data_IF_388252626183
#
_entry.id   IF_388252626183
#
_cell.length_a   1.000
_cell.length_b   1.000
_cell.length_c   1.000
_cell.angle_alpha   90.00
_cell.angle_beta   90.00
_cell.angle_gamma   90.00
#
_symmetry.space_group_name_H-M   'P 1'
#
loop_
_entity.id
_entity.type
_entity.pdbx_description
1 polymer ?
#
# COMPACT_ATOMS: atom_id res chain seq x y z
N UNK A 1 53.10 24.76 -25.97
CA UNK A 1 52.67 25.45 -24.14
C UNK A 1 52.27 27.26 -24.84
N UNK A 2 51.02 27.46 -24.33
CA UNK A 2 50.64 28.96 -24.10
C UNK A 2 51.49 29.16 -23.19
N UNK A 3 51.82 30.89 -23.06
CA UNK A 3 52.62 31.76 -22.57
C UNK A 3 51.95 31.52 -20.76
N UNK A 4 52.48 32.14 -19.55
CA UNK A 4 51.73 32.24 -18.21
C UNK A 4 50.84 33.16 -18.42
N UNK A 5 49.57 33.27 -18.63
CA UNK A 5 48.43 34.07 -17.62
C UNK A 5 47.69 34.03 -19.56
N UNK A 6 48.05 32.93 -20.28
CA UNK A 6 47.24 32.95 -21.18
C UNK A 6 45.74 31.92 -20.91
N UNK A 7 44.44 32.71 -21.12
CA UNK A 7 43.54 31.69 -20.82
C UNK A 7 42.90 30.86 -22.65
N UNK A 8 41.85 29.89 -22.43
CA UNK A 8 41.22 29.42 -23.47
C UNK A 8 40.58 30.03 -24.60
N UNK A 9 40.12 31.26 -24.29
CA UNK A 9 39.50 32.09 -24.99
C UNK A 9 40.54 32.71 -25.92
N UNK A 10 41.94 33.29 -25.46
CA UNK A 10 43.16 33.68 -26.05
C UNK A 10 43.31 32.84 -27.22
N UNK A 11 43.25 31.01 -26.73
CA UNK A 11 43.85 30.27 -27.81
C UNK A 11 42.77 30.47 -28.82
N UNK A 12 41.83 30.41 -28.72
CA UNK A 12 40.62 30.41 -29.41
C UNK A 12 40.50 31.48 -30.73
N UNK A 13 40.74 32.27 -30.13
CA UNK A 13 40.69 33.77 -30.80
C UNK A 13 42.36 33.90 -31.83
N UNK A 14 43.06 33.40 -31.37
CA UNK A 14 43.92 33.50 -32.17
C UNK A 14 44.16 32.58 -32.86
N UNK A 15 43.73 31.46 -32.55
CA UNK A 15 43.22 30.33 -33.68
C UNK A 15 41.98 30.42 -34.97
N UNK A 16 41.09 31.58 -34.66
CA UNK A 16 40.05 31.43 -35.13
C UNK A 16 39.03 30.22 -35.10
N UNK A 17 39.30 29.79 -34.12
CA UNK A 17 38.26 28.65 -33.44
C UNK A 17 38.63 27.43 -34.20
N UNK A 18 39.87 26.98 -34.74
CA UNK A 18 40.02 25.53 -35.40
C UNK A 18 40.94 24.78 -34.45
N UNK A 19 41.12 25.10 -33.24
CA UNK A 19 41.17 23.92 -32.16
C UNK A 19 40.33 23.47 -31.88
N UNK A 20 41.26 22.27 -31.61
CA UNK A 20 40.22 20.82 -31.08
C UNK A 20 40.23 20.88 -29.59
N UNK A 21 39.21 20.61 -28.53
CA UNK A 21 39.02 20.00 -27.40
C UNK A 21 40.74 18.93 -27.22
N UNK A 22 40.73 18.38 -27.90
CA UNK A 22 41.49 17.22 -27.74
C UNK A 22 42.99 18.28 -28.02
N UNK A 23 43.34 19.14 -28.88
CA UNK A 23 44.82 19.46 -28.60
C UNK A 23 44.97 20.62 -27.58
N UNK A 24 43.82 21.22 -27.09
CA UNK A 24 43.52 22.13 -25.57
C UNK A 24 44.36 21.55 -24.77
N UNK A 25 43.44 20.11 -24.45
CA UNK A 25 44.25 19.05 -23.56
C UNK A 25 45.53 18.76 -23.53
N UNK A 26 45.88 18.09 -24.44
CA UNK A 26 47.37 17.72 -24.82
C UNK A 26 48.54 18.15 -24.77
N UNK A 27 47.98 19.30 -26.15
CA UNK A 27 49.42 20.84 -26.73
C UNK A 27 48.80 22.01 -25.96
N UNK A 28 47.98 22.13 -25.48
CA UNK A 28 48.27 23.62 -24.66
C UNK A 28 48.20 23.04 -23.30
N UNK A 29 47.53 22.20 -22.51
CA UNK A 29 47.61 21.40 -21.30
C UNK A 29 46.52 22.62 -20.32
N UNK A 30 45.23 22.98 -21.12
CA UNK A 30 44.50 23.31 -20.09
C UNK A 30 43.33 22.03 -19.45
N UNK A 31 43.30 22.29 -18.08
CA UNK A 31 42.33 21.13 -17.97
C UNK A 31 40.71 21.67 -18.33
N UNK A 32 40.46 20.21 -17.93
CA UNK A 32 38.97 19.65 -18.61
C UNK A 32 37.85 21.40 -17.29
N UNK A 33 38.59 21.43 -16.15
CA UNK A 33 37.85 22.58 -15.54
C UNK A 33 37.97 24.25 -16.26
N UNK A 34 38.71 24.39 -16.67
CA UNK A 34 39.58 25.42 -17.68
C UNK A 34 38.75 25.47 -18.85
N UNK A 35 38.15 24.64 -19.58
CA UNK A 35 37.79 24.58 -20.75
C UNK A 35 36.12 24.30 -20.56
N UNK A 36 35.87 24.13 -19.05
CA UNK A 36 34.18 24.50 -18.96
C UNK A 36 34.00 25.80 -18.58
N UNK A 37 35.28 26.25 -18.16
CA UNK A 37 34.38 27.52 -17.62
C UNK A 37 34.71 28.52 -18.42
N UNK A 38 35.26 28.38 -19.81
CA UNK A 38 35.19 28.69 -21.11
C UNK A 38 34.43 28.43 -21.94
N UNK A 39 33.55 27.15 -21.52
CA UNK A 39 31.69 27.72 -22.42
C UNK A 39 32.22 26.22 -23.13
N UNK A 40 33.13 25.08 -22.47
CA UNK A 40 33.33 23.80 -23.58
C UNK A 40 32.05 23.09 -23.30
N UNK A 41 31.33 22.32 -23.97
CA UNK A 41 30.42 21.21 -23.68
C UNK A 41 30.72 19.80 -23.17
N UNK A 42 29.95 19.31 -22.08
CA UNK A 42 30.92 18.20 -22.04
C UNK A 42 30.89 16.82 -23.15
N UNK A 43 30.03 16.85 -24.28
CA UNK A 43 30.07 16.06 -25.32
C UNK A 43 31.53 16.26 -26.33
N UNK A 44 31.85 17.76 -26.20
CA UNK A 44 32.89 17.82 -26.73
C UNK A 44 34.32 17.41 -25.98
N UNK A 45 34.35 17.33 -24.35
CA UNK A 45 35.10 16.33 -23.76
C UNK A 45 35.01 15.38 -23.84
N UNK A 46 34.27 14.51 -24.13
CA UNK A 46 33.91 12.95 -24.08
C UNK A 46 34.43 13.07 -25.22
N UNK A 47 33.97 13.62 -25.99
CA UNK A 47 34.04 12.85 -27.90
C UNK A 47 35.88 13.08 -27.97
N UNK A 48 36.56 14.09 -26.91
CA UNK A 48 38.18 14.20 -26.73
C UNK A 48 38.61 13.23 -26.02
N UNK A 49 37.88 12.07 -25.52
CA UNK A 49 38.22 10.99 -24.64
C UNK A 49 38.29 11.64 -23.05
N UNK A 50 37.60 12.26 -22.52
CA UNK A 50 37.16 12.68 -21.28
C UNK A 50 36.84 11.78 -20.45
N UNK A 51 37.27 11.08 -19.25
CA UNK A 51 35.78 10.43 -19.34
C UNK A 51 35.02 11.42 -18.48
N UNK A 52 33.71 10.33 -18.16
CA UNK A 52 32.46 11.04 -17.14
C UNK A 52 32.76 11.64 -15.97
N UNK A 53 33.56 10.79 -15.17
CA UNK A 53 34.21 10.47 -13.58
C UNK A 53 34.99 12.02 -14.09
N UNK A 54 36.19 12.75 -14.39
CA UNK A 54 36.68 13.91 -15.03
C UNK A 54 36.09 14.74 -15.04
N UNK A 55 34.66 14.66 -16.44
CA UNK A 55 33.76 15.58 -16.57
C UNK A 55 33.10 16.10 -14.97
N UNK A 56 32.54 15.19 -14.16
CA UNK A 56 32.22 15.44 -12.81
C UNK A 56 33.03 16.45 -12.12
N UNK A 57 33.90 15.50 -11.45
CA UNK A 57 35.09 16.35 -11.38
C UNK A 57 35.30 17.73 -11.40
N UNK A 58 35.26 18.21 -12.75
CA UNK A 58 35.62 19.12 -13.63
C UNK A 58 34.10 20.45 -13.40
N UNK A 59 33.25 19.39 -12.87
CA UNK A 59 31.60 20.22 -12.59
C UNK A 59 31.06 20.48 -13.68
N UNK A 60 30.73 19.23 -14.42
CA UNK A 60 29.40 19.16 -15.52
C UNK A 60 28.10 18.53 -14.63
N UNK A 61 27.26 19.49 -14.75
CA UNK A 61 25.93 18.81 -14.01
C UNK A 61 25.50 17.38 -14.77
N UNK A 62 24.71 16.95 -14.36
CA UNK A 62 24.07 15.85 -14.40
C UNK A 62 22.97 15.98 -16.31
N UNK A 63 22.58 17.61 -16.12
CA UNK A 63 21.98 18.20 -17.61
C UNK A 63 22.85 18.15 -18.65
N UNK A 64 24.29 18.34 -18.13
CA UNK A 64 24.91 18.79 -19.31
C UNK A 64 25.71 17.27 -19.72
N UNK A 65 25.72 15.94 -19.31
CA UNK A 65 25.88 14.68 -19.47
C UNK A 65 24.50 14.51 -20.17
N UNK A 66 23.18 14.92 -19.83
CA UNK A 66 22.22 13.62 -20.98
C UNK A 66 22.11 14.72 -22.06
N UNK A 67 22.49 16.09 -22.21
CA UNK A 67 22.83 16.83 -23.16
C UNK A 67 23.97 15.96 -24.62
N UNK A 68 24.68 15.81 -23.60
CA UNK A 68 25.94 14.61 -23.96
C UNK A 68 25.71 13.00 -24.58
N UNK A 69 24.11 13.05 -24.13
CA UNK A 69 24.11 11.55 -24.62
C UNK A 69 24.28 10.40 -23.74
N UNK A 70 24.82 10.91 -22.63
CA UNK A 70 25.65 10.00 -21.22
C UNK A 70 24.04 9.20 -21.00
N UNK A 71 23.49 8.05 -20.88
CA UNK A 71 22.50 7.21 -19.47
C UNK A 71 22.61 7.24 -18.47
N UNK A 72 21.69 7.50 -17.86
CA UNK A 72 21.42 7.30 -16.29
C UNK A 72 22.11 6.24 -15.11
N UNK A 73 22.48 5.32 -16.38
CA UNK A 73 23.38 4.05 -15.40
C UNK A 73 24.81 4.39 -15.18
N UNK A 74 25.18 4.92 -16.32
CA UNK A 74 26.94 5.88 -16.18
C UNK A 74 27.07 7.04 -15.68
N UNK A 75 25.88 7.88 -15.57
CA UNK A 75 26.05 8.93 -14.53
C UNK A 75 25.99 8.23 -13.05
N UNK A 76 25.41 7.33 -12.77
CA UNK A 76 25.31 7.11 -11.32
C UNK A 76 26.39 6.14 -10.70
N UNK A 77 26.89 5.50 -11.65
CA UNK A 77 28.32 4.79 -11.51
C UNK A 77 29.15 5.74 -10.90
N UNK A 78 29.27 6.80 -12.07
CA UNK A 78 30.06 8.04 -11.76
C UNK A 78 29.69 8.91 -10.73
N UNK A 79 28.49 8.80 -10.17
CA UNK A 79 28.65 9.41 -8.67
C UNK A 79 27.63 10.82 -8.48
N UNK A 80 26.93 10.35 -9.79
CA UNK A 80 25.35 11.54 -9.62
C UNK A 80 24.50 10.86 -8.75
N UNK A 81 24.39 11.81 -8.40
CA UNK A 81 22.69 11.46 -7.07
C UNK A 81 21.65 11.58 -7.82
N UNK A 82 20.45 10.80 -7.00
CA UNK A 82 19.12 11.50 -7.48
C UNK A 82 18.47 12.65 -7.93
N UNK A 83 18.89 13.34 -6.82
CA UNK A 83 18.52 14.85 -6.56
C UNK A 83 19.15 15.64 -8.04
N UNK A 84 20.04 15.23 -8.37
CA UNK A 84 21.32 15.46 -9.51
C UNK A 84 20.57 15.56 -11.06
N UNK A 85 19.85 14.24 -10.68
CA UNK A 85 19.26 14.12 -12.14
C UNK A 85 17.94 14.17 -12.04
N UNK A 86 17.52 14.86 -10.91
CA UNK A 86 15.81 15.34 -11.20
C UNK A 86 16.11 16.93 -11.58
N UNK A 87 16.56 17.27 -10.48
CA UNK A 87 16.59 19.10 -10.45
C UNK A 87 17.88 19.12 -11.94
N UNK A 88 18.47 19.05 -12.24
CA UNK A 88 19.37 19.71 -13.54
C UNK A 88 19.27 19.00 -14.20
N UNK A 89 18.84 17.96 -14.81
CA UNK A 89 18.52 16.80 -15.61
C UNK A 89 17.23 16.58 -16.34
N UNK A 90 16.28 16.93 -15.36
CA UNK A 90 14.75 17.02 -15.42
C UNK A 90 14.67 15.88 -15.69
N UNK A 91 14.91 14.51 -14.55
CA UNK A 91 14.31 13.18 -15.31
C UNK A 91 13.63 12.96 -13.77
N UNK A 92 11.60 13.12 -14.45
CA UNK A 92 10.87 12.73 -13.53
C UNK A 92 10.22 11.72 -13.76
N UNK A 93 10.43 10.63 -14.38
CA UNK A 93 10.10 8.75 -14.28
C UNK A 93 10.90 8.60 -12.90
N UNK A 94 10.12 8.09 -11.79
CA UNK A 94 10.65 7.65 -10.42
C UNK A 94 10.97 6.06 -10.78
N UNK A 95 10.32 5.75 -11.30
CA UNK A 95 10.07 4.32 -12.06
C UNK A 95 11.62 3.62 -12.45
N UNK A 96 11.93 4.43 -13.79
CA UNK A 96 13.27 4.31 -14.39
C UNK A 96 14.22 4.69 -13.60
N UNK A 97 14.15 5.74 -12.70
CA UNK A 97 15.78 6.10 -11.44
C UNK A 97 15.27 4.73 -10.82
N UNK A 98 14.40 4.26 -10.35
CA UNK A 98 14.67 2.82 -9.43
C UNK A 98 14.90 1.68 -10.35
N UNK A 99 14.91 1.77 -11.70
CA UNK A 99 15.45 0.43 -12.15
C UNK A 99 16.99 0.81 -12.28
N UNK A 100 17.27 1.95 -12.77
CA UNK A 100 18.74 2.06 -12.72
C UNK A 100 19.20 2.24 -11.08
N UNK A 101 18.25 1.48 -10.11
CA UNK A 101 19.20 0.87 -8.96
C UNK A 101 18.96 2.02 -7.57
N UNK A 102 17.96 3.28 -7.63
CA UNK A 102 18.25 4.43 -6.75
C UNK A 102 17.16 3.75 -5.63
N UNK A 103 17.11 4.04 -4.52
CA UNK A 103 16.55 3.82 -3.41
C UNK A 103 15.74 5.11 -2.77
N UNK A 104 14.08 4.27 -2.10
CA UNK A 104 13.49 5.15 -2.07
C UNK A 104 13.96 6.17 -1.84
N UNK A 105 14.70 6.26 -0.19
CA UNK A 105 14.69 7.45 0.12
C UNK A 105 15.87 8.39 -0.47
N UNK A 106 16.66 7.98 -1.27
CA UNK A 106 17.47 9.35 -2.53
C UNK A 106 16.60 9.56 -3.28
N UNK A 107 15.40 8.96 -3.91
CA UNK A 107 14.47 9.34 -4.94
C UNK A 107 13.44 10.02 -4.01
N UNK A 108 12.71 9.69 -2.91
CA UNK A 108 12.33 11.05 -2.05
C UNK A 108 13.13 11.93 -1.36
N UNK A 109 14.23 12.10 -1.33
CA UNK A 109 15.11 13.19 -1.52
C UNK A 109 15.16 13.81 -2.56
N UNK A 110 15.45 13.64 -3.79
CA UNK A 110 15.45 14.12 -4.93
C UNK A 110 13.73 15.17 -5.27
N UNK A 111 13.09 14.86 -4.40
CA UNK A 111 11.17 15.39 -4.60
C UNK A 111 10.68 14.76 -5.03
N UNK A 112 10.49 13.24 -5.05
CA UNK A 112 9.31 12.70 -5.07
C UNK A 112 8.30 12.81 -4.36
N UNK A 113 6.83 12.58 -4.33
CA UNK A 113 6.42 11.92 -3.11
C UNK A 113 6.12 10.44 -2.91
N UNK A 114 5.70 10.20 -1.66
CA UNK A 114 5.53 9.14 -1.53
C UNK A 114 4.54 7.80 -2.32
N UNK A 115 3.68 8.41 -2.67
CA UNK A 115 2.76 8.40 -3.43
C UNK A 115 3.00 7.42 -4.65
N UNK A 116 3.98 8.55 -5.14
CA UNK A 116 4.60 8.01 -6.77
C UNK A 116 5.53 6.43 -6.44
N UNK A 117 6.45 7.40 -5.49
CA UNK A 117 7.72 5.86 -5.02
C UNK A 117 6.27 4.27 -5.11
N UNK A 118 5.56 4.43 -3.99
CA UNK A 118 4.82 3.16 -3.99
C UNK A 118 4.20 2.62 -5.05
N UNK A 119 2.93 3.63 -5.59
CA UNK A 119 1.99 2.91 -6.77
C UNK A 119 2.95 3.17 -8.13
N UNK A 120 3.97 3.94 -8.61
CA UNK A 120 4.08 4.28 -10.06
C UNK A 120 5.82 3.23 -10.00
N UNK A 121 6.41 3.72 -8.46
CA UNK A 121 7.77 2.91 -8.95
C UNK A 121 7.53 1.54 -8.47
N UNK A 122 6.08 1.30 -7.74
CA UNK A 122 6.48 0.10 -7.22
C UNK A 122 7.62 -0.46 -6.09
N UNK A 123 7.66 0.72 -5.01
CA UNK A 123 8.48 0.42 -3.96
C UNK A 123 7.97 -0.74 -2.92
N UNK A 124 8.21 -1.45 -2.05
CA UNK A 124 7.92 -2.32 -1.23
C UNK A 124 7.99 -1.81 -0.18
N UNK A 125 7.07 -2.23 0.78
CA UNK A 125 6.88 -1.96 2.17
C UNK A 125 7.91 -2.29 2.87
N UNK A 126 8.88 -3.15 2.88
CA UNK A 126 10.28 -3.25 3.66
C UNK A 126 11.12 -2.46 3.59
N UNK A 127 11.26 -2.14 1.75
CA UNK A 127 12.51 -1.00 1.28
C UNK A 127 11.84 0.34 2.01
N UNK A 128 10.62 0.69 1.82
CA UNK A 128 10.04 1.80 2.54
C UNK A 128 10.37 2.06 4.06
N UNK A 129 10.00 0.69 4.85
CA UNK A 129 10.07 0.78 6.65
C UNK A 129 11.93 0.44 6.42
N UNK A 130 12.55 0.31 6.10
CA UNK A 130 14.08 0.27 6.34
C UNK A 130 14.55 1.41 5.60
N UNK A 131 14.10 2.31 4.86
CA UNK A 131 14.68 3.43 4.38
C UNK A 131 14.22 4.90 5.73
N UNK A 132 12.95 4.64 5.77
CA UNK A 132 11.82 5.85 6.55
C UNK A 132 11.73 5.25 8.38
N UNK A 133 11.72 4.35 8.39
CA UNK A 133 10.68 3.97 9.85
C UNK A 133 9.65 4.12 10.06
N UNK A 134 8.59 4.44 8.50
CA UNK A 134 7.42 5.06 8.73
C UNK A 134 6.42 3.76 9.47
N UNK A 135 5.35 4.10 10.31
CA UNK A 135 4.42 3.29 10.70
C UNK A 135 3.39 2.84 9.44
N UNK A 136 2.68 1.91 9.97
CA UNK A 136 1.29 1.96 8.88
C UNK A 136 0.78 2.49 8.45
N UNK A 137 0.01 3.67 9.38
CA UNK A 137 -0.71 4.75 8.99
C UNK A 137 0.17 5.41 7.93
N UNK A 138 0.85 5.71 7.86
CA UNK A 138 1.91 6.70 7.18
C UNK A 138 1.87 5.54 5.57
N UNK A 139 2.41 4.41 5.66
CA UNK A 139 2.51 3.20 4.98
C UNK A 139 1.30 3.35 4.07
N UNK A 140 0.17 3.52 4.91
CA UNK A 140 -0.98 3.60 3.96
C UNK A 140 -1.48 4.96 3.22
N UNK A 141 -0.92 6.00 3.92
CA UNK A 141 -0.80 7.01 3.27
C UNK A 141 -0.56 7.03 1.83
N UNK A 142 0.88 6.54 2.22
CA UNK A 142 1.85 6.45 0.93
C UNK A 142 1.19 5.55 -0.73
N UNK A 143 -0.12 4.43 0.24
CA UNK A 143 -0.60 3.99 -0.89
C UNK A 143 -0.34 2.22 -0.46
N UNK A 144 0.66 2.12 0.39
CA UNK A 144 0.17 0.64 0.61
C UNK A 144 -1.07 -0.06 0.86
N UNK A 145 -1.51 -1.32 0.13
CA UNK A 145 -3.06 -1.55 0.65
C UNK A 145 -2.61 -2.59 2.21
N UNK A 146 -3.54 -2.62 2.92
CA UNK A 146 -3.50 -3.63 3.99
C UNK A 146 -3.03 -4.96 3.56
N UNK A 147 -2.95 -6.31 3.00
CA UNK A 147 -2.33 -7.19 2.53
C UNK A 147 -1.19 -7.15 2.38
N UNK A 148 -0.67 -5.91 1.59
CA UNK A 148 1.28 -5.93 1.55
C UNK A 148 1.75 -5.64 2.66
N UNK A 149 0.59 -5.17 4.01
CA UNK A 149 1.19 -4.23 5.28
C UNK A 149 1.45 -6.10 6.07
N UNK A 150 0.30 -6.54 6.14
CA UNK A 150 0.42 -7.80 6.77
C UNK A 150 1.27 -8.99 6.26
N UNK A 151 1.39 -8.89 4.52
CA UNK A 151 2.84 -9.76 4.47
C UNK A 151 3.84 -9.27 4.78
N UNK A 152 4.18 -7.52 5.00
CA UNK A 152 5.39 -7.14 5.69
C UNK A 152 5.21 -7.20 7.09
N UNK A 153 4.35 -8.14 7.76
CA UNK A 153 4.46 -8.13 9.73
C UNK A 153 3.81 -7.34 10.46
N UNK A 154 2.70 -6.66 9.83
CA UNK A 154 2.03 -5.91 10.30
C UNK A 154 0.57 -6.41 11.15
N UNK A 155 0.56 -6.12 12.15
CA UNK A 155 -0.49 -7.10 12.96
C UNK A 155 -2.22 -6.38 12.36
N UNK A 156 -3.08 -7.31 12.90
CA UNK A 156 -4.81 -6.45 11.97
C UNK A 156 -4.52 -5.76 12.63
N UNK A 157 -4.63 -5.32 14.21
CA UNK A 157 -4.64 -4.73 15.26
C UNK A 157 -4.31 -3.06 15.17
N UNK A 158 -3.34 -3.10 14.35
CA UNK A 158 -1.63 -2.29 14.46
C UNK A 158 -2.98 -1.75 12.63
N UNK A 159 -3.24 -2.53 11.82
CA UNK A 159 -3.59 -1.83 10.52
C UNK A 159 -4.97 -1.62 10.96
N UNK A 160 -6.42 -1.72 11.99
CA UNK A 160 -7.44 -1.41 12.27
C UNK A 160 -7.01 0.19 12.88
N UNK A 161 -5.75 0.01 13.81
CA UNK A 161 -5.69 1.34 14.65
C UNK A 161 -5.40 2.30 13.20
N UNK A 162 -4.46 2.40 12.42
CA UNK A 162 -4.13 3.14 11.41
C UNK A 162 -5.05 3.44 10.70
N UNK A 163 -6.46 2.20 10.77
CA UNK A 163 -7.12 2.95 9.70
C UNK A 163 -6.77 1.82 8.20
N UNK A 164 -6.09 1.20 8.08
CA UNK A 164 -6.04 0.85 6.98
C UNK A 164 -6.84 -0.28 6.73
N UNK A 165 -7.05 -1.31 7.40
CA UNK A 165 -8.00 -2.41 7.58
C UNK A 165 -8.86 -1.82 8.16
N UNK A 166 -10.15 -2.05 7.32
CA UNK A 166 -11.60 -2.28 7.37
C UNK A 166 -11.89 -2.74 8.92
N UNK A 167 -12.56 -1.99 9.61
CA UNK A 167 -13.08 -2.70 10.99
C UNK A 167 -13.89 -1.29 11.80
N UNK A 168 -14.48 -0.47 10.61
CA UNK A 168 -15.30 0.42 11.28
C UNK A 168 -16.02 0.26 12.64
N UNK A 169 -16.31 1.08 13.82
CA UNK A 169 -17.30 0.89 14.50
C UNK A 169 -18.35 0.25 14.53
N UNK A 170 -19.29 -0.59 14.44
CA UNK A 170 -20.36 -0.76 14.69
C UNK A 170 -21.03 -1.83 13.57
N UNK A 171 -22.41 -1.25 12.86
CA UNK A 171 -22.99 -2.16 12.32
C UNK A 171 -23.38 -1.70 10.99
N UNK A 172 -22.59 -1.95 9.86
CA UNK A 172 -22.38 -1.20 8.66
C UNK A 172 -23.35 -2.33 7.83
N UNK A 173 -24.29 -1.31 6.47
CA UNK A 173 -24.91 -2.10 5.30
C UNK A 173 -24.11 -1.26 4.71
N UNK A 174 -24.44 -2.59 3.13
CA UNK A 174 -23.99 -2.58 1.75
C UNK A 174 -22.41 -1.87 2.21
N UNK A 175 -21.51 -2.81 2.59
CA UNK A 175 -20.11 -3.05 2.56
C UNK A 175 -19.31 -3.33 1.11
N UNK A 176 -19.01 -2.65 0.09
CA UNK A 176 -18.23 -3.41 -0.96
C UNK A 176 -17.27 -4.13 -0.64
N UNK A 177 -17.19 -5.30 -1.13
CA UNK A 177 -15.99 -6.54 -1.07
C UNK A 177 -14.30 -5.55 -1.49
N UNK A 178 -14.35 -4.71 -1.84
CA UNK A 178 -13.20 -3.64 -2.06
C UNK A 178 -12.30 -3.55 -1.32
N UNK A 179 -13.58 -3.21 0.28
CA UNK A 179 -12.40 -2.81 1.55
C UNK A 179 -12.28 -4.11 2.39
N UNK A 180 -12.32 -5.31 1.77
CA UNK A 180 -11.89 -6.64 2.39
C UNK A 180 -10.22 -6.73 2.05
N UNK A 181 -9.61 -6.09 1.35
CA UNK A 181 -8.08 -6.32 1.24
C UNK A 181 -7.61 -6.46 2.52
N UNK A 182 -6.83 -7.23 3.15
CA UNK A 182 -6.02 -7.78 3.93
C UNK A 182 -6.81 -8.27 5.00
N UNK A 183 -8.42 -9.02 4.73
CA UNK A 183 -9.36 -9.89 5.40
C UNK A 183 -8.72 -11.28 4.52
N UNK A 184 -9.24 -12.55 5.04
CA UNK A 184 -9.05 -14.00 4.75
C UNK A 184 -10.52 -14.08 4.52
N UNK A 185 -10.85 -15.23 3.63
CA UNK A 185 -12.13 -15.80 3.63
C UNK A 185 -11.93 -17.22 4.58
N UNK A 186 -13.18 -17.22 5.55
CA UNK A 186 -12.64 -18.15 6.32
C UNK A 186 -13.56 -19.31 6.22
N UNK A 187 -15.11 -18.98 5.62
CA UNK A 187 -16.54 -19.75 5.27
C UNK A 187 -17.34 -19.19 4.85
N UNK A 188 -17.71 -19.08 3.66
CA UNK A 188 -18.93 -18.60 3.22
C UNK A 188 -20.14 -20.10 2.57
N UNK A 189 -21.38 -20.10 3.30
CA UNK A 189 -22.42 -20.94 3.25
C UNK A 189 -23.71 -20.35 2.99
N UNK A 190 -24.33 -20.78 2.05
CA UNK A 190 -25.55 -20.57 1.95
C UNK A 190 -26.43 -20.05 3.39
N UNK A 191 -27.80 -20.08 3.76
CA UNK A 191 -28.14 -19.34 4.33
C UNK A 191 -29.07 -20.83 5.20
N UNK A 192 -29.24 -21.39 3.99
CA UNK A 192 -30.36 -23.29 4.39
C UNK A 192 -28.76 -23.86 5.02
N UNK A 193 -27.58 -23.44 4.77
CA UNK A 193 -26.38 -24.24 5.58
C UNK A 193 -26.73 -24.56 7.02
N UNK A 194 -26.98 -25.65 7.85
CA UNK A 194 -26.89 -25.66 9.22
C UNK A 194 -25.84 -25.39 9.87
N UNK A 195 -26.05 -24.02 10.60
CA UNK A 195 -24.53 -23.90 11.56
C UNK A 195 -24.29 -24.19 12.74
N UNK A 196 -23.18 -24.63 13.02
CA UNK A 196 -22.92 -25.53 14.14
C UNK A 196 -21.81 -24.54 15.01
N UNK A 197 -21.83 -24.49 16.27
CA UNK A 197 -20.93 -23.82 17.02
C UNK A 197 -19.13 -24.14 16.88
N UNK A 198 -19.46 -25.34 16.56
CA UNK A 198 -18.28 -26.11 15.29
C UNK A 198 -17.44 -24.85 14.94
N UNK A 199 -18.49 -24.67 14.00
CA UNK A 199 -17.79 -23.68 12.32
C UNK A 199 -17.61 -22.18 12.69
N UNK A 200 -17.80 -22.00 14.27
CA UNK A 200 -17.30 -20.08 14.67
C UNK A 200 -16.33 -20.54 15.60
N UNK A 201 -16.03 -21.99 16.14
CA UNK A 201 -14.76 -22.06 16.79
C UNK A 201 -13.18 -22.18 15.99
N UNK A 202 -13.89 -23.05 14.69
CA UNK A 202 -12.66 -23.23 13.86
C UNK A 202 -11.96 -21.91 13.01
N UNK A 203 -12.87 -20.81 13.38
CA UNK A 203 -12.32 -19.80 12.72
C UNK A 203 -10.46 -19.64 13.58
N UNK A 204 -9.36 -19.32 12.80
CA UNK A 204 -7.87 -19.36 13.05
C UNK A 204 -7.87 -18.74 14.55
N UNK A 205 -6.99 -19.25 15.19
CA UNK A 205 -6.75 -18.84 16.78
C UNK A 205 -5.69 -17.81 16.75
N UNK A 206 -4.75 -17.83 15.38
CA UNK A 206 -3.63 -16.11 15.26
C UNK A 206 -5.00 -15.35 15.35
N UNK A 207 -5.87 -15.51 14.74
CA UNK A 207 -6.75 -14.50 13.91
C UNK A 207 -7.02 -13.50 15.14
N UNK A 208 -6.56 -12.00 14.98
CA UNK A 208 -6.77 -10.98 15.88
C UNK A 208 -8.52 -10.37 15.74
N UNK A 209 -8.69 -10.38 14.40
CA UNK A 209 -10.18 -9.81 14.21
C UNK A 209 -11.11 -10.80 13.46
N UNK A 210 -12.50 -10.63 13.86
CA UNK A 210 -13.13 -11.37 12.59
C UNK A 210 -14.38 -10.07 12.11
N UNK A 211 -14.64 -10.30 11.22
CA UNK A 211 -15.68 -10.08 10.59
C UNK A 211 -16.78 -10.86 10.02
N UNK A 212 -18.68 -10.80 10.62
CA UNK A 212 -19.11 -11.35 10.27
C UNK A 212 -20.14 -11.05 9.47
N UNK A 213 -20.44 -11.31 8.24
CA UNK A 213 -21.58 -10.69 7.20
C UNK A 213 -22.82 -11.46 6.46
N UNK A 214 -23.44 -10.91 6.07
CA UNK A 214 -24.30 -11.82 5.20
C UNK A 214 -24.46 -10.83 3.57
N UNK A 215 -24.70 -11.14 2.69
CA UNK A 215 -24.18 -11.36 1.20
C UNK A 215 -25.94 -12.32 0.57
N UNK A 216 -26.43 -10.93 -0.76
CA UNK A 216 -26.81 -12.20 -1.69
C UNK A 216 -26.13 -12.63 -2.38
N UNK A 217 -25.73 -13.80 -2.75
CA UNK A 217 -25.29 -14.55 -3.26
C UNK A 217 -24.83 -14.44 -4.69
N UNK A 218 -23.72 -14.43 -4.97
CA UNK A 218 -22.87 -13.46 -6.03
C UNK A 218 -22.60 -12.32 -6.21
N UNK A 219 -22.96 -11.68 -4.88
CA UNK A 219 -23.06 -9.95 -4.67
C UNK A 219 -21.36 -9.70 -4.75
N UNK A 220 -21.07 -8.50 -5.27
CA UNK A 220 -19.56 -8.25 -4.52
C UNK A 220 -19.64 -7.30 -3.33
N UNK A 221 -21.29 -7.22 -2.58
CA UNK A 221 -21.45 -6.19 -1.19
C UNK A 221 -22.19 -7.14 -0.45
N UNK A 222 -21.67 -6.68 0.49
CA UNK A 222 -22.00 -7.30 1.98
C UNK A 222 -23.39 -6.51 2.19
N UNK A 223 -24.57 -7.26 1.96
CA UNK A 223 -25.96 -6.41 2.31
C UNK A 223 -25.67 -6.14 3.82
N UNK A 224 -25.57 -6.74 4.90
CA UNK A 224 -24.88 -6.34 6.71
C UNK A 224 -23.52 -6.72 6.60
N UNK A 225 -22.92 -6.43 7.67
CA UNK A 225 -21.38 -6.62 8.44
C UNK A 225 -21.23 -5.84 9.61
N UNK A 226 -20.48 -6.38 10.63
CA UNK A 226 -19.96 -6.34 11.67
C UNK A 226 -18.42 -6.62 11.75
N UNK A 227 -17.46 -6.18 12.18
CA UNK A 227 -16.22 -6.25 12.59
C UNK A 227 -15.93 -6.44 14.01
N UNK A 228 -15.21 -7.15 14.74
CA UNK A 228 -14.79 -6.92 16.35
C UNK A 228 -14.04 -8.08 16.45
N UNK A 229 -12.74 -7.56 17.20
CA UNK A 229 -11.67 -8.95 18.20
C UNK A 229 -12.12 -9.41 18.17
N UNK A 230 -11.78 -11.40 17.71
CA UNK A 230 -12.07 -12.28 17.71
C UNK A 230 -12.51 -13.51 18.94
N UNK A 231 -11.72 -12.50 20.13
CA UNK A 231 -12.09 -12.80 21.46
C UNK A 231 -13.15 -12.27 21.55
N UNK A 232 -14.20 -10.92 21.39
CA UNK A 232 -15.38 -10.57 21.50
C UNK A 232 -16.24 -11.19 20.95
N UNK A 233 -16.14 -11.49 19.61
CA UNK A 233 -17.16 -11.98 18.48
C UNK A 233 -17.47 -13.69 18.76
N UNK A 234 -16.38 -14.43 19.57
CA UNK A 234 -16.37 -15.83 20.07
C UNK A 234 -16.80 -16.03 21.34
N UNK A 235 -17.23 -14.70 22.39
CA UNK A 235 -17.63 -15.05 23.64
C UNK A 235 -19.10 -15.45 23.98
N UNK A 236 -19.26 -16.25 24.64
CA UNK A 236 -20.06 -17.10 24.89
C UNK A 236 -21.31 -16.16 25.48
N UNK A 237 -22.55 -16.05 25.41
CA UNK A 237 -23.69 -14.99 25.91
C UNK A 237 -24.59 -16.38 26.33
N UNK A 238 -25.37 -15.78 27.45
CA UNK A 238 -26.42 -16.53 28.14
C UNK A 238 -27.58 -15.68 26.70
N UNK A 239 -28.99 -16.80 27.36
CA UNK A 239 -29.25 -16.18 26.22
C UNK A 239 -30.62 -14.88 26.58
N UNK A 240 -30.89 -14.24 25.35
CA UNK A 240 -31.45 -12.52 25.32
C UNK A 240 -30.21 -12.10 26.26
N UNK A 241 -29.14 -12.13 25.98
CA UNK A 241 -28.16 -11.34 26.47
C UNK A 241 -26.93 -11.25 25.09
N UNK A 242 -26.28 -9.87 25.10
CA UNK A 242 -25.37 -9.55 24.39
C UNK A 242 -24.06 -8.80 25.26
N UNK A 243 -22.87 -8.58 24.55
CA UNK A 243 -21.71 -7.85 25.46
C UNK A 243 -21.42 -7.11 23.96
N UNK A 244 -21.01 -5.58 23.96
CA UNK A 244 -21.11 -4.50 23.48
C UNK A 244 -18.99 -5.10 22.89
N UNK A 245 -18.93 -4.99 21.47
CA UNK A 245 -17.44 -4.54 21.29
C UNK A 245 -17.34 -3.95 19.80
N UNK A 246 -16.63 -2.97 19.89
CA UNK A 246 -16.59 -2.53 18.53
C UNK A 246 -17.83 -1.69 17.52
N UNK A 247 -18.63 -1.22 18.75
CA UNK A 247 -19.51 -0.52 18.29
C UNK A 247 -21.10 -1.66 17.61
N UNK A 248 -20.38 -2.79 17.88
CA UNK A 248 -21.52 -3.69 17.91
C UNK A 248 -22.26 -4.49 19.00
N UNK A 249 -23.07 -5.15 19.27
CA UNK A 249 -23.83 -6.08 20.50
C UNK A 249 -24.08 -7.30 20.28
N UNK A 250 -22.88 -8.02 20.63
CA UNK A 250 -22.31 -9.15 19.95
C UNK A 250 -23.16 -10.59 20.61
N UNK A 251 -23.79 -11.77 20.10
CA UNK A 251 -24.15 -12.58 21.01
C UNK A 251 -23.41 -14.15 20.27
N UNK A 252 -23.67 -15.24 20.85
CA UNK A 252 -22.66 -16.40 20.47
C UNK A 252 -23.49 -17.52 21.70
N UNK A 253 -24.93 -18.14 21.52
CA UNK A 253 -25.48 -18.33 22.69
C UNK A 253 -25.53 -19.97 21.81
N UNK A 254 -24.70 -20.83 21.90
CA UNK A 254 -24.59 -22.35 21.54
C UNK A 254 -26.23 -23.18 22.10
N UNK A 255 -26.37 -23.94 20.99
CA UNK A 255 -27.94 -24.57 20.93
C UNK A 255 -28.59 -23.60 20.70
N UNK A 256 -28.65 -22.16 20.31
CA UNK A 256 -29.51 -21.22 20.49
C UNK A 256 -29.37 -20.58 19.07
N UNK A 257 -28.37 -19.32 18.77
CA UNK A 257 -28.35 -18.65 17.83
C UNK A 257 -26.87 -17.78 18.21
N UNK A 258 -26.63 -17.15 17.38
CA UNK A 258 -25.42 -16.29 16.60
C UNK A 258 -25.22 -14.90 15.85
N UNK A 259 -24.85 -13.88 16.19
CA UNK A 259 -25.04 -12.76 15.34
C UNK A 259 -24.60 -11.29 16.07
N UNK A 260 -24.95 -10.50 15.48
CA UNK A 260 -25.00 -9.03 16.05
C UNK A 260 -25.80 -8.06 16.05
N UNK A 261 -26.05 -7.05 16.56
CA UNK A 261 -27.42 -5.91 16.17
C UNK A 261 -26.27 -4.53 16.92
N UNK A 262 -27.25 -3.75 16.29
CA UNK A 262 -26.30 -2.29 16.61
C UNK A 262 -27.31 -1.91 18.35
N UNK A 263 -28.03 -2.53 19.05
CA UNK A 263 -28.92 -2.38 20.22
C UNK A 263 -28.32 -3.51 21.07
N UNK A 264 -28.42 -3.41 22.18
CA UNK A 264 -28.60 -4.35 23.49
C UNK A 264 -29.70 -5.67 23.18
N UNK A 265 -31.03 -5.11 22.42
CA UNK A 265 -32.27 -5.43 23.03
C UNK A 265 -31.82 -6.44 21.31
N UNK A 266 -32.11 -8.00 21.95
CA UNK A 266 -32.04 -9.34 20.76
C UNK A 266 -33.21 -10.05 21.77
N UNK A 267 -33.86 -10.95 20.48
CA UNK A 267 -35.15 -11.71 21.05
C UNK A 267 -34.18 -12.93 20.55
N UNK A 268 -33.68 -14.21 21.41
CA UNK A 268 -33.73 -15.52 21.06
C UNK A 268 -34.12 -16.51 21.17
N UNK A 269 -35.56 -16.24 21.39
CA UNK A 269 -36.33 -17.06 22.21
C UNK A 269 -37.09 -18.62 20.98
N UNK A 270 -37.61 -17.94 20.10
CA UNK A 270 -37.88 -18.65 18.61
C UNK A 270 -36.68 -18.45 17.87
N UNK A 271 -35.09 -19.39 19.03
CA UNK A 271 -34.19 -19.92 18.16
C UNK A 271 -33.23 -18.82 17.43
N UNK A 272 -32.94 -17.68 17.35
CA UNK A 272 -32.63 -16.30 16.42
C UNK A 272 -32.99 -14.96 16.37
N UNK A 273 -32.63 -13.87 16.70
CA UNK A 273 -33.11 -12.58 16.98
C UNK A 273 -34.21 -12.22 15.95
N UNK A 274 -35.29 -12.23 16.95
CA UNK A 274 -36.79 -11.64 16.28
C UNK A 274 -37.03 -10.19 16.63
N UNK A 275 -36.51 -9.91 17.63
CA UNK A 275 -36.34 -8.51 17.88
C UNK A 275 -36.36 -7.26 16.70
N UNK A 276 -37.38 -6.19 16.59
CA UNK A 276 -37.30 -5.04 15.59
C UNK A 276 -37.24 -5.47 14.23
N UNK A 277 -38.31 -6.40 13.56
CA UNK A 277 -37.68 -6.81 12.42
C UNK A 277 -37.92 -6.39 10.91
N UNK A 278 -38.11 -5.01 11.39
CA UNK A 278 -37.80 -3.68 10.12
C UNK A 278 -36.49 -3.24 10.38
N UNK A 279 -35.38 -3.63 11.13
CA UNK A 279 -33.93 -3.11 11.42
C UNK A 279 -32.87 -3.83 10.31
N UNK A 280 -32.58 -2.90 9.32
CA UNK A 280 -31.20 -3.08 8.87
C UNK A 280 -30.13 -3.44 9.47
N UNK A 281 -29.59 -3.63 10.75
CA UNK A 281 -28.57 -2.83 11.73
C UNK A 281 -28.31 -4.72 12.36
N UNK A 282 -28.84 -5.71 12.17
CA UNK A 282 -29.04 -6.91 12.57
C UNK A 282 -28.02 -8.58 11.75
N UNK A 283 -28.14 -9.26 11.89
CA UNK A 283 -27.83 -10.42 11.43
C UNK A 283 -27.84 -11.84 12.43
N UNK A 284 -28.29 -12.76 12.23
CA UNK A 284 -28.93 -13.84 13.19
C UNK A 284 -28.38 -15.16 12.27
N UNK A 285 -27.84 -15.93 13.28
CA UNK A 285 -28.04 -17.24 12.68
C UNK A 285 -28.66 -18.65 13.58
N UNK A 286 -29.26 -19.62 13.18
CA UNK A 286 -29.33 -20.43 14.37
C UNK A 286 -27.94 -21.49 14.44
N UNK A 287 -28.16 -21.84 15.92
CA UNK A 287 -26.90 -22.14 16.30
C UNK A 287 -27.38 -23.82 16.20
N UNK A 288 -26.29 -25.09 16.04
CA UNK A 288 -26.42 -26.36 16.56
C UNK A 288 -28.21 -27.34 16.29
N UNK A 289 -28.58 -26.57 15.03
CA UNK A 289 -29.93 -26.81 14.79
C UNK A 289 -29.81 -27.92 13.60
N UNK A 290 -30.06 -29.02 13.72
CA UNK A 290 -30.25 -30.16 12.45
C UNK A 290 -30.55 -29.77 10.87
N UNK A 291 -31.38 -28.57 11.14
CA UNK A 291 -31.95 -28.24 10.11
C UNK A 291 -31.89 -26.93 9.16
N UNK A 292 -31.10 -25.55 10.56
CA UNK A 292 -31.47 -24.08 10.22
C UNK A 292 -30.23 -23.77 10.55
N UNK A 293 -29.40 -22.65 9.64
CA UNK A 293 -28.66 -22.02 9.43
C UNK A 293 -28.74 -20.41 9.57
N UNK A 294 -28.70 -19.60 8.56
CA UNK A 294 -28.60 -18.10 8.83
C UNK A 294 -30.21 -18.13 8.51
N UNK A 295 -30.91 -17.45 9.69
CA UNK A 295 -32.15 -16.65 9.79
C UNK A 295 -32.50 -15.16 9.42
N UNK A 296 -31.34 -14.36 9.30
CA UNK A 296 -31.98 -12.96 9.65
C UNK A 296 -30.32 -12.54 9.04
N UNK A 297 -30.92 -10.92 7.96
CA UNK A 297 -29.89 -9.95 7.41
C UNK A 297 -30.35 -8.91 7.16
N UNK A 298 -30.32 -8.31 8.19
CA UNK A 298 -30.97 -6.91 7.79
C UNK A 298 -32.42 -7.13 8.51
N UNK A 299 -33.18 -6.43 7.20
CA UNK A 299 -34.79 -6.36 7.37
C UNK A 299 -35.19 -7.84 7.07
N UNK A 300 -34.23 -8.73 6.03
CA UNK A 300 -34.80 -9.66 5.91
C UNK A 300 -34.44 -10.91 6.65
N UNK A 301 -35.51 -11.30 7.39
CA UNK A 301 -36.08 -12.44 7.93
C UNK A 301 -36.58 -13.71 7.24
N UNK A 302 -36.31 -15.28 8.30
CA UNK A 302 -37.38 -15.95 7.46
C UNK A 302 -35.97 -16.65 6.44
N UNK A 303 -34.82 -16.63 6.52
CA UNK A 303 -34.06 -16.98 5.37
C UNK A 303 -33.23 -18.55 5.73
N UNK A 304 -33.74 -18.97 6.64
CA UNK A 304 -33.61 -20.38 7.17
C UNK A 304 -33.73 -21.19 5.81
N UNK A 305 -34.02 -21.25 4.68
CA UNK A 305 -34.68 -21.87 4.16
C UNK A 305 -34.13 -21.63 2.32
N UNK A 306 -33.62 -20.57 2.40
CA UNK A 306 -32.79 -19.65 1.05
C UNK A 306 -31.50 -20.23 0.74
N UNK A 307 -30.78 -20.35 -0.47
CA UNK A 307 -29.96 -20.59 -1.07
C UNK A 307 -29.40 -19.25 -1.57
N UNK A 308 -30.13 -18.42 -1.73
CA UNK A 308 -30.02 -17.25 -2.32
C UNK A 308 -28.96 -15.93 -1.49
N UNK A 309 -28.99 -16.30 0.07
CA UNK A 309 -28.08 -15.71 0.64
C UNK A 309 -26.90 -16.44 1.24
N UNK A 310 -25.87 -15.62 1.11
CA UNK A 310 -24.69 -16.30 1.80
C UNK A 310 -24.65 -15.95 3.41
N UNK A 311 -24.13 -16.78 4.21
CA UNK A 311 -23.21 -16.31 5.33
C UNK A 311 -21.81 -16.56 5.27
N UNK A 312 -21.02 -15.34 6.08
CA UNK A 312 -19.59 -15.23 5.51
C UNK A 312 -19.17 -14.75 7.12
N UNK A 313 -18.07 -15.30 6.88
CA UNK A 313 -17.24 -15.12 8.06
C UNK A 313 -15.58 -14.79 7.54
N UNK A 314 -14.89 -13.66 7.88
CA UNK A 314 -13.42 -13.57 7.38
C UNK A 314 -12.85 -13.47 8.64
N UNK A 315 -11.64 -13.57 8.61
CA UNK A 315 -10.59 -13.03 9.43
C UNK A 315 -9.38 -12.22 9.23
N UNK A 316 -8.86 -11.72 9.82
CA UNK A 316 -7.23 -11.01 9.99
C UNK A 316 -6.57 -11.13 10.95
#
# INVERSE_FOLDING_TARGET
MCLPGCDVDDVFGATQGKVTVKQLLEEAGFSPKELRDAGRTAKELLDAGVSVRKCRVSGYSAGDLKEAGIPVDEMKRNGYTAKELVVDAGFTDAKELRLMGFRFGALKLAGFSDRTLVLDAKFTVHEVVKATGYSAFKLSEAGFKPSELKAAGFDADTLVKAGSLWAPPGVHNDVPETVLDGWELHRLDPYDHATSDKDLISIPEQSHWVLIAARKKNSSTLHVAAAAPRSAVLTKTALNQTHESNGAFWYRCPRRAFGFANTRHINLDAVADWYDPESEKRLSWVLDHNSWGGRRAGSRCDLAFEDTWEKCIWFS
#
